data_IF_574843310589
#
_entry.id   IF_574843310589
#
_cell.length_a   1.000
_cell.length_b   1.000
_cell.length_c   1.000
_cell.angle_alpha   90.00
_cell.angle_beta   90.00
_cell.angle_gamma   90.00
#
_symmetry.space_group_name_H-M   'P 1'
#
loop_
_entity.id
_entity.type
_entity.pdbx_description
1 polymer ?
#
# COMPACT_ATOMS: atom_id res chain seq x y z
N UNK A 1 2.84 -26.13 -18.97
CA UNK A 1 1.20 -26.95 -18.19
C UNK A 1 0.83 -25.28 -18.00
N UNK A 2 -0.26 -24.90 -18.93
CA UNK A 2 -0.83 -24.09 -19.01
C UNK A 2 -1.57 -23.90 -17.59
N UNK A 3 -1.32 -23.25 -16.55
CA UNK A 3 -2.02 -23.15 -15.42
C UNK A 3 -3.60 -22.42 -15.55
N UNK A 4 -4.62 -23.80 -15.84
CA UNK A 4 -6.09 -23.41 -15.73
C UNK A 4 -6.90 -23.32 -14.63
N UNK A 5 -6.68 -22.11 -14.20
CA UNK A 5 -7.10 -21.46 -13.18
C UNK A 5 -8.47 -21.48 -12.38
N UNK A 6 -8.42 -21.90 -11.59
CA UNK A 6 -9.88 -21.50 -10.80
C UNK A 6 -10.16 -20.01 -11.05
N UNK A 7 -11.15 -19.66 -11.65
CA UNK A 7 -11.45 -18.50 -12.17
C UNK A 7 -12.27 -17.74 -11.07
N UNK A 8 -13.24 -18.86 -10.23
CA UNK A 8 -14.29 -18.12 -9.06
C UNK A 8 -13.24 -17.36 -7.66
N UNK A 9 -12.94 -16.01 -7.90
CA UNK A 9 -13.36 -15.35 -6.86
C UNK A 9 -14.36 -14.40 -6.39
N UNK A 10 -14.84 -15.15 -5.06
CA UNK A 10 -15.88 -13.96 -4.62
C UNK A 10 -15.43 -12.72 -3.92
N UNK A 11 -15.94 -11.77 -3.91
CA UNK A 11 -15.60 -10.47 -3.13
C UNK A 11 -16.60 -9.99 -2.58
N UNK A 12 -16.66 -9.92 -1.18
CA UNK A 12 -17.57 -9.18 -0.22
C UNK A 12 -16.70 -7.85 0.31
N UNK A 13 -17.69 -6.78 -0.03
CA UNK A 13 -17.34 -5.39 0.30
C UNK A 13 -18.48 -4.67 1.18
N UNK A 14 -18.21 -3.83 2.15
CA UNK A 14 -18.96 -3.11 2.96
C UNK A 14 -18.64 -1.49 3.75
N UNK A 15 -19.52 -1.19 3.47
CA UNK A 15 -19.16 0.34 3.96
C UNK A 15 -19.73 0.95 5.15
N UNK A 16 -19.49 1.48 6.03
CA UNK A 16 -20.26 1.45 7.18
C UNK A 16 -20.32 3.33 7.45
N UNK A 17 -21.15 4.06 7.69
CA UNK A 17 -21.50 5.64 7.64
C UNK A 17 -21.41 5.90 9.16
N UNK A 18 -20.26 5.73 9.82
CA UNK A 18 -19.80 6.57 11.02
C UNK A 18 -20.80 7.83 11.63
N UNK A 19 -21.08 8.66 10.59
CA UNK A 19 -22.07 9.54 11.06
C UNK A 19 -23.08 9.06 11.32
N UNK A 20 -23.72 8.12 11.41
CA UNK A 20 -24.63 7.58 11.87
C UNK A 20 -24.85 6.35 13.35
N UNK A 21 -23.56 6.87 13.51
CA UNK A 21 -22.95 6.52 14.81
C UNK A 21 -22.81 7.70 16.07
N UNK A 22 -21.76 8.79 15.30
CA UNK A 22 -20.98 9.53 16.50
C UNK A 22 -20.63 10.65 15.63
N UNK A 23 -20.14 11.85 16.36
CA UNK A 23 -19.61 12.94 15.48
C UNK A 23 -18.17 12.73 15.06
N UNK A 24 -17.82 12.66 13.99
CA UNK A 24 -16.57 12.40 12.80
C UNK A 24 -15.74 12.89 13.57
N UNK A 25 -15.19 14.11 13.90
CA UNK A 25 -14.31 14.81 14.83
C UNK A 25 -13.61 13.63 16.00
N UNK A 26 -14.71 13.15 16.77
CA UNK A 26 -14.74 12.28 18.00
C UNK A 26 -14.32 11.35 17.68
N UNK A 27 -14.74 10.89 16.61
CA UNK A 27 -14.39 9.36 15.91
C UNK A 27 -12.61 9.58 15.95
N UNK A 28 -12.25 10.79 15.20
CA UNK A 28 -11.30 10.87 14.84
C UNK A 28 -10.08 10.60 15.65
N UNK A 29 -10.89 11.80 16.90
CA UNK A 29 -9.78 11.35 17.73
C UNK A 29 -9.67 10.62 18.86
N UNK A 30 -10.90 9.60 18.77
CA UNK A 30 -10.61 8.54 19.63
C UNK A 30 -9.52 7.31 18.44
N UNK A 31 -9.70 7.44 17.48
CA UNK A 31 -8.44 6.80 16.03
C UNK A 31 -7.04 6.99 16.48
N UNK A 32 -6.98 8.68 16.63
CA UNK A 32 -5.63 9.08 17.02
C UNK A 32 -5.23 8.57 18.10
N UNK A 33 -5.91 8.69 19.53
CA UNK A 33 -6.02 8.07 20.47
C UNK A 33 -5.69 6.13 20.37
N UNK A 34 -6.19 5.96 20.02
CA UNK A 34 -5.99 4.21 19.64
C UNK A 34 -4.63 4.08 19.31
N UNK A 35 -4.03 4.92 17.65
CA UNK A 35 -2.94 4.82 17.09
C UNK A 35 -1.79 5.29 18.47
N UNK A 36 -1.94 6.46 19.11
CA UNK A 36 -0.94 7.03 19.92
C UNK A 36 -0.85 5.77 20.51
N UNK A 37 -1.63 4.90 21.66
CA UNK A 37 -1.53 3.98 22.24
C UNK A 37 -0.38 2.56 22.05
N UNK A 38 -1.14 2.66 20.94
CA UNK A 38 -0.53 1.38 20.04
C UNK A 38 1.24 1.62 20.03
N UNK A 39 1.71 2.93 19.00
CA UNK A 39 3.02 3.33 19.26
C UNK A 39 3.78 3.57 20.74
N UNK A 40 2.80 3.98 21.65
CA UNK A 40 3.48 3.49 23.18
C UNK A 40 4.32 2.83 23.65
N UNK A 41 3.37 1.23 23.63
CA UNK A 41 3.21 0.13 23.74
C UNK A 41 5.01 -0.60 23.87
N UNK A 42 5.54 -1.26 24.68
CA UNK A 42 6.44 -2.22 24.86
C UNK A 42 6.42 -2.34 24.08
N UNK A 43 7.98 -2.25 23.36
CA UNK A 43 8.40 -2.70 22.24
C UNK A 43 9.36 -3.75 22.35
N UNK A 44 9.36 -4.72 21.27
CA UNK A 44 10.71 -5.79 21.66
C UNK A 44 11.81 -5.66 21.41
N UNK A 45 12.70 -6.16 21.91
CA UNK A 45 13.99 -5.81 22.11
C UNK A 45 14.16 -6.17 20.52
N UNK A 46 15.51 -4.89 20.00
CA UNK A 46 15.57 -5.14 18.31
C UNK A 46 14.59 -4.46 17.06
N UNK A 47 13.54 -3.56 17.83
CA UNK A 47 12.95 -2.99 16.71
C UNK A 47 12.97 -1.77 17.98
N UNK A 48 12.95 -0.48 17.13
CA UNK A 48 12.71 0.78 16.60
C UNK A 48 11.33 1.68 16.88
N UNK A 49 10.45 1.31 16.46
CA UNK A 49 9.11 1.97 16.33
C UNK A 49 7.78 0.36 15.97
N UNK A 50 6.87 0.82 16.44
CA UNK A 50 5.58 0.07 16.24
C UNK A 50 4.65 0.48 15.19
N UNK A 51 4.46 0.34 13.56
CA UNK A 51 3.37 0.90 13.59
C UNK A 51 2.19 0.32 13.71
N UNK A 52 1.10 1.01 13.16
CA UNK A 52 -0.20 0.59 12.61
C UNK A 52 -0.63 0.30 11.20
N UNK A 53 -1.24 -0.57 11.31
CA UNK A 53 -1.64 -1.25 9.52
C UNK A 53 -2.22 0.41 8.88
N UNK A 54 -1.05 0.24 7.37
CA UNK A 54 -1.39 1.09 6.62
C UNK A 54 0.13 2.20 6.39
N UNK A 55 0.60 2.14 7.93
CA UNK A 55 1.61 3.61 7.89
C UNK A 55 3.13 3.61 7.59
N UNK A 56 3.43 1.62 7.06
CA UNK A 56 4.36 1.92 6.37
C UNK A 56 3.94 2.02 4.79
N UNK A 57 2.82 1.65 4.42
CA UNK A 57 2.77 1.89 2.84
C UNK A 57 2.15 3.56 3.01
N UNK A 58 1.71 4.51 3.38
CA UNK A 58 1.63 5.66 3.45
C UNK A 58 3.12 6.26 3.34
N UNK A 59 4.14 5.78 4.03
CA UNK A 59 5.54 6.41 4.26
C UNK A 59 5.90 6.20 2.68
N UNK A 60 6.21 4.77 2.48
CA UNK A 60 6.12 4.53 1.23
C UNK A 60 5.72 5.50 -0.07
N UNK A 61 4.50 5.50 -0.19
CA UNK A 61 4.26 6.23 -1.13
C UNK A 61 4.43 7.50 -0.92
N UNK A 62 4.85 8.51 0.23
CA UNK A 62 5.05 9.66 0.41
C UNK A 62 6.37 9.76 -0.22
N UNK A 63 6.98 9.21 -0.29
CA UNK A 63 8.55 8.87 -0.56
C UNK A 63 8.87 8.80 -1.88
N UNK A 64 8.20 7.56 -2.22
CA UNK A 64 8.11 7.25 -3.75
C UNK A 64 7.04 8.42 -4.77
N UNK A 65 6.65 8.69 -4.40
CA UNK A 65 5.72 9.85 -4.96
C UNK A 65 6.78 11.10 -5.65
N UNK A 66 7.63 11.06 -4.63
CA UNK A 66 8.84 12.03 -5.24
C UNK A 66 9.72 11.91 -5.83
N UNK A 67 10.54 10.75 -5.09
CA UNK A 67 11.68 9.46 -5.78
C UNK A 67 11.21 8.73 -7.14
N UNK A 68 10.27 8.60 -7.55
CA UNK A 68 9.70 7.17 -8.18
C UNK A 68 9.92 6.03 -7.41
N UNK A 69 9.39 4.91 -7.97
CA UNK A 69 9.07 3.88 -7.59
C UNK A 69 10.20 2.82 -7.90
N UNK A 70 10.73 2.20 -6.75
CA UNK A 70 11.88 1.33 -7.11
C UNK A 70 11.15 0.04 -7.74
N UNK A 71 12.02 -0.07 -9.01
CA UNK A 71 11.86 -1.34 -9.48
C UNK A 71 13.07 -2.52 -10.08
N UNK A 72 12.77 -3.66 -9.74
CA UNK A 72 14.07 -4.33 -9.87
C UNK A 72 14.40 -4.60 -11.46
N UNK A 73 15.70 -3.96 -12.00
CA UNK A 73 16.23 -4.61 -13.19
C UNK A 73 14.63 -5.45 -14.24
N UNK A 74 14.69 -7.00 -14.04
CA UNK A 74 14.14 -7.69 -14.74
C UNK A 74 12.61 -7.59 -14.59
N UNK A 75 12.20 -7.14 -13.73
CA UNK A 75 10.56 -5.99 -14.23
C UNK A 75 10.56 -4.59 -15.10
N UNK A 76 11.75 -4.00 -15.09
CA UNK A 76 11.94 -2.93 -16.57
C UNK A 76 11.77 -3.81 -17.98
N UNK A 77 12.84 -4.73 -17.49
CA UNK A 77 13.19 -5.65 -18.85
C UNK A 77 11.61 -5.94 -20.02
N UNK A 78 10.78 -6.90 -18.42
CA UNK A 78 9.57 -7.19 -18.73
C UNK A 78 8.76 -5.79 -19.48
N UNK A 79 8.99 -5.08 -18.81
CA UNK A 79 7.97 -3.64 -19.16
C UNK A 79 8.68 -3.07 -20.59
N UNK A 80 9.66 -3.25 -20.69
CA UNK A 80 10.29 -2.94 -21.93
C UNK A 80 10.07 -3.99 -23.29
N UNK A 81 9.97 -5.23 -23.50
CA UNK A 81 9.40 -5.97 -23.91
C UNK A 81 8.48 -5.93 -24.28
N UNK A 82 7.24 -5.52 -23.32
CA UNK A 82 5.54 -5.30 -23.39
C UNK A 82 5.66 -4.42 -24.63
N UNK A 83 6.61 -2.95 -24.11
CA UNK A 83 6.55 -1.45 -24.70
C UNK A 83 6.83 -1.99 -26.62
N UNK A 84 7.48 -2.85 -26.24
CA UNK A 84 7.98 -3.31 -27.71
C UNK A 84 6.79 -3.74 -28.47
N UNK A 85 5.90 -5.27 -27.87
CA UNK A 85 5.30 -5.80 -28.94
C UNK A 85 3.67 -4.83 -29.09
N UNK A 86 3.38 -3.77 -28.30
CA UNK A 86 2.54 -2.85 -28.35
C UNK A 86 2.92 -1.55 -29.12
N UNK A 87 3.64 -1.64 -29.24
CA UNK A 87 4.28 -0.38 -30.14
C UNK A 87 4.10 0.75 -29.13
N UNK A 88 4.39 1.27 -28.01
CA UNK A 88 4.55 1.86 -27.54
C UNK A 88 5.91 2.41 -27.30
N UNK A 89 6.41 3.77 -27.17
CA UNK A 89 8.29 4.41 -27.77
C UNK A 89 8.05 4.92 -25.75
N UNK A 90 7.96 4.71 -24.92
CA UNK A 90 8.45 5.02 -23.25
C UNK A 90 9.74 3.95 -23.70
N UNK A 91 10.80 5.07 -23.10
CA UNK A 91 12.07 4.64 -22.43
C UNK A 91 11.79 4.69 -21.07
N UNK A 92 11.61 3.57 -20.04
CA UNK A 92 11.35 3.41 -18.59
C UNK A 92 12.44 4.38 -18.57
N UNK A 93 12.41 5.14 -17.04
CA UNK A 93 13.65 5.57 -16.19
C UNK A 93 14.37 4.44 -15.68
N UNK A 94 15.52 3.96 -15.89
CA UNK A 94 15.76 3.43 -14.79
C UNK A 94 16.60 4.02 -13.85
N UNK A 95 16.08 4.02 -12.47
CA UNK A 95 16.80 4.58 -11.40
C UNK A 95 18.22 3.86 -11.35
#
# INVERSE_FOLDING_TARGET
>A
EDFDGQQQGAHYVQAIDISKFMNMDDFKAEIDKMTQTIRETCKRPGYDRIYVPGEIEWIKKEAWSQTGIPLHKAHVEVLETIAGEVGVDRKMPLS
#
